data_IF_621402245543
#
_entry.id   IF_621402245543
#
_cell.length_a   1.000
_cell.length_b   1.000
_cell.length_c   1.000
_cell.angle_alpha   90.00
_cell.angle_beta   90.00
_cell.angle_gamma   90.00
#
_symmetry.space_group_name_H-M   'P 1'
#
loop_
_entity.id
_entity.type
_entity.pdbx_description
1 polymer ?
#
# COMPACT_ATOMS: atom_id res chain seq x y z
N UNK A 1 2.55 17.75 3.25
CA UNK A 1 2.04 17.05 4.76
C UNK A 1 2.30 16.38 5.29
N UNK A 2 2.46 16.21 6.53
CA UNK A 2 2.52 15.26 7.50
C UNK A 2 1.43 15.06 8.55
N UNK A 3 0.85 13.84 8.33
CA UNK A 3 -0.25 13.21 9.44
C UNK A 3 0.45 12.16 10.51
N UNK A 4 0.34 12.33 11.68
CA UNK A 4 1.09 11.38 12.64
C UNK A 4 -0.22 9.81 12.40
N UNK A 5 0.24 9.28 12.83
CA UNK A 5 -1.21 7.74 13.05
C UNK A 5 -1.18 8.26 14.53
N UNK A 6 -2.56 7.79 15.02
CA UNK A 6 -3.16 7.70 16.03
C UNK A 6 -3.09 5.83 16.67
N UNK A 7 -3.24 4.82 15.26
CA UNK A 7 -3.19 3.74 15.70
C UNK A 7 -2.45 2.82 14.76
N UNK A 8 -1.67 1.65 14.60
CA UNK A 8 -1.41 0.35 13.56
C UNK A 8 -1.82 -0.53 14.48
N UNK A 9 -2.83 -1.08 13.29
CA UNK A 9 -3.41 -2.43 13.37
C UNK A 9 -3.18 -3.19 12.46
N UNK A 10 -1.93 -4.46 12.89
CA UNK A 10 -1.63 -5.38 11.84
C UNK A 10 -2.50 -6.47 11.78
N UNK A 11 -2.78 -7.21 10.47
CA UNK A 11 -3.54 -8.52 10.43
C UNK A 11 -3.13 -8.84 11.39
N UNK A 12 -4.62 -10.37 11.97
CA UNK A 12 -4.52 -10.63 13.46
C UNK A 12 -3.97 -12.27 12.97
N UNK A 13 -3.22 -12.58 11.43
CA UNK A 13 -2.85 -13.63 11.14
C UNK A 13 -1.17 -13.86 10.87
N UNK A 14 -0.73 -12.24 11.13
CA UNK A 14 1.11 -11.87 10.67
C UNK A 14 1.41 -12.03 11.76
N UNK A 15 2.54 -13.07 11.13
CA UNK A 15 3.48 -13.54 12.41
C UNK A 15 5.10 -13.54 11.97
N UNK A 16 5.29 -12.62 11.07
CA UNK A 16 6.64 -12.09 10.56
C UNK A 16 6.73 -12.29 9.00
N UNK A 17 7.96 -12.14 8.41
CA UNK A 17 8.27 -12.57 6.95
C UNK A 17 8.02 -14.03 6.83
N UNK A 18 7.05 -13.79 5.50
CA UNK A 18 6.67 -15.21 4.53
C UNK A 18 5.46 -15.61 5.33
N UNK A 19 4.37 -15.25 6.39
CA UNK A 19 3.64 -15.49 6.77
C UNK A 19 2.76 -14.83 6.26
N UNK A 20 1.47 -15.55 6.62
CA UNK A 20 0.00 -14.82 5.67
C UNK A 20 -0.79 -13.49 6.24
N UNK A 21 -0.93 -12.67 5.68
CA UNK A 21 -1.95 -11.33 6.48
C UNK A 21 -0.21 -10.43 6.13
N UNK A 22 0.56 -10.31 5.27
CA UNK A 22 1.48 -8.86 5.64
C UNK A 22 0.62 -8.08 4.99
N UNK A 23 -0.52 -7.26 5.57
CA UNK A 23 -0.87 -6.57 5.72
C UNK A 23 -1.34 -5.49 7.08
N UNK A 24 -1.36 -4.26 7.18
CA UNK A 24 -1.96 -3.40 8.32
C UNK A 24 -2.90 -2.32 7.88
N UNK A 25 -3.42 -1.98 8.92
CA UNK A 25 -4.17 -0.72 8.88
C UNK A 25 -3.89 0.42 10.27
N UNK A 26 -3.37 1.75 8.64
CA UNK A 26 -3.01 2.67 10.23
C UNK A 26 -4.16 3.60 9.92
N UNK A 27 -4.24 4.11 11.36
CA UNK A 27 -5.46 5.46 11.74
C UNK A 27 -4.97 6.51 11.94
N UNK A 28 -4.94 7.22 11.05
CA UNK A 28 -4.45 8.53 11.02
C UNK A 28 -4.90 9.53 12.03
N UNK A 29 -4.44 10.07 12.99
CA UNK A 29 -4.83 10.71 14.08
C UNK A 29 -5.57 11.99 13.87
N UNK A 30 -5.90 12.45 12.60
CA UNK A 30 -7.07 13.25 12.37
C UNK A 30 -7.08 13.17 10.86
N UNK A 31 -8.35 13.49 10.23
CA UNK A 31 -8.78 12.93 8.89
C UNK A 31 -7.79 13.84 7.71
N UNK A 32 -7.73 13.33 6.55
CA UNK A 32 -7.06 14.28 5.27
C UNK A 32 -7.83 14.46 4.72
N UNK A 33 -7.46 16.31 4.26
CA UNK A 33 -8.61 16.71 3.18
C UNK A 33 -8.01 16.02 2.22
N UNK A 34 -9.03 16.00 1.36
CA UNK A 34 -8.79 15.50 -0.83
C UNK A 34 -8.82 16.57 -1.60
N UNK A 35 -8.09 16.37 -2.02
CA UNK A 35 -8.08 17.06 -3.44
C UNK A 35 -7.06 16.44 -4.84
N UNK A 36 -6.71 17.57 -5.47
CA UNK A 36 -5.90 17.10 -6.82
C UNK A 36 -5.14 16.51 -6.82
N UNK A 37 -4.35 16.23 -5.59
CA UNK A 37 -2.87 15.16 -5.13
C UNK A 37 -3.29 14.57 -4.48
N UNK A 38 -4.19 14.39 -3.24
CA UNK A 38 -4.48 13.24 -2.14
C UNK A 38 -5.62 12.70 -2.61
N UNK A 39 -5.98 11.33 -2.64
CA UNK A 39 -7.39 10.95 -3.18
C UNK A 39 -7.19 9.57 -2.84
N UNK A 40 -8.24 8.88 -2.55
CA UNK A 40 -8.16 7.34 -2.31
C UNK A 40 -8.13 6.84 -3.66
N UNK A 41 -7.73 5.06 -2.97
CA UNK A 41 -7.63 3.87 -4.20
C UNK A 41 -8.96 3.39 -3.75
N UNK A 42 -9.41 2.87 -5.00
CA UNK A 42 -10.34 1.31 -4.57
C UNK A 42 -10.11 0.39 -4.10
N UNK A 43 -10.72 -0.26 -3.41
CA UNK A 43 -10.09 -1.43 -2.51
C UNK A 43 -10.50 -2.82 -4.03
N UNK A 44 -9.78 -3.97 -4.50
CA UNK A 44 -10.58 -4.89 -5.22
C UNK A 44 -11.81 -5.35 -4.92
N UNK A 45 -12.46 -5.84 -5.67
CA UNK A 45 -13.49 -7.00 -5.22
C UNK A 45 -12.76 -8.20 -4.77
N UNK A 46 -13.21 -9.16 -3.88
CA UNK A 46 -12.95 -10.05 -3.38
C UNK A 46 -12.63 -11.45 -4.59
N UNK A 47 -13.21 -11.28 -5.59
CA UNK A 47 -13.47 -11.74 -6.32
C UNK A 47 -12.59 -11.86 -8.18
N UNK A 48 -11.94 -10.35 -7.71
CA UNK A 48 -11.28 -10.07 -8.97
C UNK A 48 -10.11 -10.44 -9.24
N UNK A 49 -9.62 -11.14 -10.13
CA UNK A 49 -8.20 -12.00 -10.95
C UNK A 49 -7.67 -11.42 -11.48
N UNK A 50 -6.16 -11.53 -11.91
CA UNK A 50 -5.84 -10.66 -12.58
C UNK A 50 -5.21 -12.05 -13.73
N UNK A 51 -5.44 -12.28 -14.96
CA UNK A 51 -4.51 -13.06 -15.90
C UNK A 51 -3.34 -12.90 -15.89
N UNK A 52 -2.75 -14.23 -16.25
CA UNK A 52 -1.26 -14.23 -16.69
C UNK A 52 -1.02 -13.00 -18.05
N UNK A 53 0.17 -12.23 -17.78
CA UNK A 53 0.32 -11.19 -19.05
C UNK A 53 -0.52 -10.37 -18.78
N UNK A 54 -1.26 -9.66 -17.60
CA UNK A 54 -1.89 -8.62 -17.46
C UNK A 54 -0.81 -7.60 -16.98
N UNK A 55 -0.77 -6.30 -17.34
CA UNK A 55 0.15 -5.24 -17.46
C UNK A 55 -0.36 -4.78 -15.90
N UNK A 56 0.21 -4.20 -14.93
CA UNK A 56 0.27 -4.16 -13.88
C UNK A 56 1.16 -3.03 -13.24
N UNK A 57 1.31 -1.75 -12.94
CA UNK A 57 1.94 -0.90 -12.42
C UNK A 57 2.54 -0.71 -11.02
N UNK A 58 3.51 -0.55 -10.20
CA UNK A 58 3.81 -0.49 -8.58
C UNK A 58 4.61 0.61 -8.66
N UNK A 59 4.48 1.64 -7.72
CA UNK A 59 5.62 3.03 -7.09
C UNK A 59 5.99 3.02 -6.39
N UNK A 60 7.02 3.71 -6.20
CA UNK A 60 7.10 3.88 -4.56
C UNK A 60 8.66 4.21 -4.60
N UNK A 61 9.18 4.58 -3.55
CA UNK A 61 10.62 4.98 -3.53
C UNK A 61 11.73 4.23 -2.27
N UNK A 62 11.65 3.19 -2.97
CA UNK A 62 12.72 2.07 -2.96
C UNK A 62 13.93 2.04 -3.25
N UNK A 63 14.89 1.02 -3.16
CA UNK A 63 16.45 1.33 -3.71
C UNK A 63 15.96 0.78 -5.03
N UNK A 64 16.89 2.11 -5.91
CA UNK A 64 16.64 1.60 -7.20
C UNK A 64 18.24 1.10 -7.96
N UNK A 65 19.14 1.23 -7.09
CA UNK A 65 20.42 0.48 -7.54
C UNK A 65 21.33 1.49 -7.68
N UNK A 66 22.82 1.10 -8.05
CA UNK A 66 23.44 2.43 -8.39
C UNK A 66 23.06 1.84 -10.34
N UNK A 67 22.02 3.05 -10.57
CA UNK A 67 22.27 2.90 -12.33
C UNK A 67 20.80 3.13 -12.69
N UNK A 68 19.56 3.55 -11.72
CA UNK A 68 18.39 3.23 -11.79
C UNK A 68 17.77 4.45 -12.89
N UNK A 69 17.66 3.28 -13.85
CA UNK A 69 16.46 3.23 -14.53
C UNK A 69 15.33 2.54 -14.35
N UNK A 70 13.85 2.86 -14.55
CA UNK A 70 13.09 2.26 -13.71
C UNK A 70 13.16 0.43 -14.68
N UNK A 71 13.01 -0.17 -14.95
CA UNK A 71 12.11 -1.72 -15.80
C UNK A 71 11.09 -1.31 -15.51
#
# INVERSE_FOLDING_TARGET
>A
VAVPLAELLPHPSYAGEATSGDIALGRLARPVTFGPTVRPVCLPSPALTFPPGTRCVATGWGDVGEGGEGV
#
